data_IF_068105588138
#
_entry.id   IF_068105588138
#
_cell.length_a   1.000
_cell.length_b   1.000
_cell.length_c   1.000
_cell.angle_alpha   90.00
_cell.angle_beta   90.00
_cell.angle_gamma   90.00
#
_symmetry.space_group_name_H-M   'P 1'
#
loop_
_entity.id
_entity.type
_entity.pdbx_description
1 polymer ?
#
# COMPACT_ATOMS: atom_id res chain seq x y z
N UNK A 1 -11.58 -4.97 -15.51
CA UNK A 1 -10.57 -5.25 -14.54
C UNK A 1 -10.63 -4.08 -13.47
N UNK A 2 -11.54 -3.19 -14.01
CA UNK A 2 -11.01 -1.56 -12.99
C UNK A 2 -12.22 -1.58 -12.22
N UNK A 3 -13.48 -2.02 -12.69
CA UNK A 3 -14.58 -1.85 -11.91
C UNK A 3 -14.92 -1.64 -10.67
N UNK A 4 -14.03 -2.49 -9.61
CA UNK A 4 -14.00 -2.48 -8.42
C UNK A 4 -13.04 -1.24 -6.94
N UNK A 5 -12.47 -0.60 -8.24
CA UNK A 5 -11.75 0.45 -8.17
C UNK A 5 -12.62 1.67 -7.90
N UNK A 6 -12.05 2.77 -6.69
CA UNK A 6 -12.20 4.07 -6.46
C UNK A 6 -11.34 5.01 -7.11
N UNK A 7 -11.68 5.31 -8.46
CA UNK A 7 -10.67 5.98 -9.14
C UNK A 7 -10.37 7.50 -8.52
N UNK A 8 -11.01 8.42 -7.57
CA UNK A 8 -10.77 9.36 -7.06
C UNK A 8 -9.60 8.65 -5.89
N UNK A 9 -10.08 8.30 -4.87
CA UNK A 9 -9.24 7.28 -4.03
C UNK A 9 -7.47 6.52 -4.69
N UNK A 10 -7.58 6.47 -5.95
CA UNK A 10 -6.53 5.84 -6.75
C UNK A 10 -5.83 7.27 -6.92
N UNK A 11 -6.66 8.12 -7.26
CA UNK A 11 -5.40 9.53 -7.89
C UNK A 11 -4.97 10.42 -6.61
N UNK A 12 -5.48 9.81 -5.27
CA UNK A 12 -5.29 10.57 -4.16
C UNK A 12 -3.80 9.76 -3.36
N UNK A 13 -4.50 8.67 -3.42
CA UNK A 13 -2.97 7.71 -3.16
C UNK A 13 -2.18 7.67 -4.07
N UNK A 14 -1.96 7.68 -5.18
CA UNK A 14 -1.08 7.89 -5.82
C UNK A 14 0.15 9.40 -5.78
N UNK A 15 -0.95 10.57 -5.89
CA UNK A 15 -0.60 11.68 -5.15
C UNK A 15 0.48 11.42 -4.02
N UNK A 16 -0.28 10.82 -3.02
CA UNK A 16 0.06 11.04 -1.53
C UNK A 16 1.37 10.24 -1.43
N UNK A 17 1.63 9.03 -2.28
CA UNK A 17 3.28 8.25 -1.89
C UNK A 17 4.18 9.13 -2.73
N UNK A 18 3.96 9.37 -3.22
CA UNK A 18 5.02 10.36 -4.76
C UNK A 18 5.64 11.64 -3.34
N UNK A 19 4.43 12.03 -3.00
CA UNK A 19 4.70 13.18 -1.46
C UNK A 19 5.65 12.62 -0.48
N UNK A 20 5.24 11.23 -0.42
CA UNK A 20 5.47 10.46 0.77
C UNK A 20 6.61 9.95 0.51
N UNK A 21 7.00 9.89 -0.63
CA UNK A 21 8.51 9.54 -1.32
C UNK A 21 9.87 10.52 -1.81
N UNK A 22 9.08 12.02 -2.29
CA UNK A 22 9.16 12.76 -2.04
C UNK A 22 10.34 13.10 -0.70
N UNK A 23 9.47 13.63 0.01
CA UNK A 23 10.11 14.10 2.04
C UNK A 23 10.97 12.95 2.54
N UNK A 24 10.66 11.54 1.93
CA UNK A 24 11.72 10.57 2.35
C UNK A 24 13.04 10.72 1.87
N UNK A 25 13.38 11.10 0.57
CA UNK A 25 14.51 11.17 -0.08
C UNK A 25 14.81 12.43 0.13
N UNK A 26 14.09 13.91 -0.07
CA UNK A 26 14.77 15.07 -0.09
C UNK A 26 15.92 15.08 1.41
N UNK A 27 17.09 15.42 1.13
CA UNK A 27 18.20 15.99 1.69
C UNK A 27 18.49 17.37 2.06
N UNK A 28 18.00 18.60 1.64
CA UNK A 28 17.73 19.53 1.58
C UNK A 28 17.69 20.50 2.91
N UNK A 29 19.24 20.85 2.85
CA UNK A 29 19.82 21.58 4.58
C UNK A 29 18.40 22.55 5.31
N UNK A 30 18.16 23.12 4.33
CA UNK A 30 16.94 24.12 5.48
C UNK A 30 15.51 23.41 5.87
N UNK A 31 15.10 21.75 5.32
CA UNK A 31 14.16 21.41 5.73
C UNK A 31 14.42 20.01 6.46
N UNK A 32 16.05 19.52 6.72
CA UNK A 32 16.52 18.15 7.05
C UNK A 32 16.19 18.44 8.47
N UNK A 33 16.34 19.99 9.34
CA UNK A 33 16.51 19.76 10.21
C UNK A 33 15.34 19.70 11.45
N UNK A 34 13.88 20.29 10.57
CA UNK A 34 13.22 20.09 11.23
C UNK A 34 12.15 18.51 10.81
N UNK A 35 12.72 17.85 9.67
CA UNK A 35 11.87 16.58 9.45
C UNK A 35 13.22 15.70 10.08
N UNK A 36 14.24 15.60 10.30
CA UNK A 36 15.32 14.72 10.77
C UNK A 36 14.63 14.86 12.69
N UNK A 37 14.03 15.93 12.91
CA UNK A 37 13.76 15.97 14.67
C UNK A 37 12.40 14.70 14.72
N UNK A 38 11.41 14.39 13.54
CA UNK A 38 10.07 13.97 13.74
C UNK A 38 10.01 13.21 12.45
N UNK A 39 11.36 12.56 11.95
CA UNK A 39 11.57 11.58 11.16
C UNK A 39 10.30 10.49 11.22
N UNK A 40 10.67 9.93 12.55
CA UNK A 40 9.56 8.65 12.87
C UNK A 40 8.12 8.79 12.93
N UNK A 41 7.99 10.43 13.12
CA UNK A 41 6.24 10.45 12.95
C UNK A 41 5.92 10.69 11.78
N UNK A 42 6.69 11.43 10.79
CA UNK A 42 6.30 11.66 9.40
C UNK A 42 6.18 9.65 9.03
N UNK A 43 7.22 9.04 9.13
CA UNK A 43 6.98 7.71 8.85
C UNK A 43 5.51 7.00 9.24
N UNK A 44 5.42 6.92 10.72
CA UNK A 44 4.43 7.14 11.23
C UNK A 44 2.77 7.26 10.87
N UNK A 45 2.56 8.32 10.16
CA UNK A 45 1.38 9.75 9.69
C UNK A 45 1.50 8.91 8.48
N UNK A 46 2.69 8.95 7.23
CA UNK A 46 2.55 8.60 5.94
C UNK A 46 1.85 7.27 5.46
N UNK A 47 2.43 6.55 6.79
CA UNK A 47 1.79 5.06 6.21
C UNK A 47 0.63 4.69 7.00
N UNK A 48 0.36 5.71 7.99
CA UNK A 48 -1.43 5.30 8.61
C UNK A 48 -2.18 5.79 7.33
N UNK A 49 -1.66 6.96 6.66
CA UNK A 49 -2.48 7.68 5.51
C UNK A 49 -2.54 6.75 4.45
N UNK A 50 -1.51 6.40 4.00
CA UNK A 50 -1.10 5.70 2.88
C UNK A 50 -1.83 4.16 2.49
N UNK A 51 -1.83 3.77 4.09
CA UNK A 51 -2.78 2.09 4.33
C UNK A 51 -4.23 2.43 4.42
N UNK A 52 -4.61 3.50 5.01
CA UNK A 52 -6.21 4.01 4.86
C UNK A 52 -6.52 4.51 3.37
N UNK A 53 -5.84 4.94 3.03
CA UNK A 53 -6.29 5.45 1.82
C UNK A 53 -6.47 4.30 0.64
N UNK A 54 -5.19 3.18 0.57
CA UNK A 54 -5.59 2.17 -0.12
C UNK A 54 -6.52 0.88 0.82
N UNK A 55 -7.12 1.18 1.46
CA UNK A 55 -8.45 -0.03 1.88
C UNK A 55 -9.21 0.97 1.25
N UNK A 56 -9.46 2.31 1.20
CA UNK A 56 -10.69 3.36 0.81
C UNK A 56 -10.82 3.33 -1.03
N UNK A 57 -9.33 2.69 -1.65
CA UNK A 57 -9.00 2.34 -3.36
C UNK A 57 -9.83 1.05 -3.61
N UNK A 58 -10.47 0.25 -2.86
CA UNK A 58 -11.36 -0.68 -3.02
C UNK A 58 -13.02 -0.74 -2.22
N UNK A 59 -13.74 -0.33 -3.53
CA UNK A 59 -15.26 -0.34 -2.94
C UNK A 59 -16.19 -1.35 -2.17
N UNK A 60 -15.67 -2.55 -2.76
CA UNK A 60 -15.72 -4.07 -2.54
C UNK A 60 -15.01 -4.49 -1.09
N UNK A 61 -15.71 -5.20 -0.19
CA UNK A 61 -15.10 -6.03 0.76
C UNK A 61 -14.17 -7.08 0.39
N UNK A 62 -14.20 -7.70 -0.73
CA UNK A 62 -13.91 -8.20 -1.31
C UNK A 62 -12.98 -7.91 -2.64
N UNK A 63 -11.28 -8.27 -2.89
CA UNK A 63 -10.98 -8.21 -4.17
C UNK A 63 -10.76 -9.39 -4.75
N UNK A 64 -11.70 -8.88 -6.15
CA UNK A 64 -11.33 -10.34 -6.80
C UNK A 64 -10.19 -10.00 -7.90
N UNK A 65 -9.11 -10.80 -7.71
CA UNK A 65 -7.70 -10.74 -8.31
C UNK A 65 -7.77 -11.80 -9.80
N UNK A 66 -8.20 -11.58 -10.61
CA UNK A 66 -8.15 -12.10 -12.01
C UNK A 66 -6.33 -12.96 -12.18
N UNK A 67 -6.61 -14.26 -12.62
CA UNK A 67 -5.12 -14.55 -13.44
C UNK A 67 -5.63 -13.97 -14.93
N UNK A 68 -4.70 -13.49 -15.50
CA UNK A 68 -5.22 -13.20 -16.83
C UNK A 68 -4.27 -14.16 -17.98
N UNK A 69 -3.27 -14.98 -17.54
CA UNK A 69 -2.17 -16.12 -18.31
C UNK A 69 -2.84 -17.07 -17.75
N UNK A 70 -4.33 -17.57 -17.14
CA UNK A 70 -4.46 -18.96 -17.04
C UNK A 70 -5.17 -19.32 -18.55
N UNK A 71 -5.19 -20.59 -19.18
CA UNK A 71 -5.89 -20.75 -20.74
C UNK A 71 -7.38 -20.95 -20.18
N UNK A 72 -8.14 -20.85 -20.75
CA UNK A 72 -10.01 -21.21 -20.44
C UNK A 72 -10.13 -22.87 -20.96
N UNK A 73 -10.10 -23.88 -19.63
CA UNK A 73 -10.23 -25.06 -20.00
C UNK A 73 -11.86 -25.08 -20.18
N UNK A 74 -12.29 -26.26 -21.39
CA UNK A 74 -13.62 -26.21 -21.58
C UNK A 74 -13.98 -27.52 -20.72
N UNK A 75 -15.13 -27.24 -19.80
CA UNK A 75 -15.51 -28.63 -18.95
C UNK A 75 -16.37 -29.25 -20.01
N UNK A 76 -16.44 -30.44 -20.23
CA UNK A 76 -16.72 -31.27 -20.66
C UNK A 76 -18.30 -31.63 -20.10
N UNK A 77 -18.12 -31.79 -18.82
CA UNK A 77 -18.73 -32.37 -17.93
C UNK A 77 -19.87 -31.79 -17.86
N UNK A 78 -19.61 -29.81 -17.46
CA UNK A 78 -21.02 -29.03 -17.22
C UNK A 78 -21.09 -28.46 -18.88
N UNK A 79 -20.68 -28.56 -19.88
CA UNK A 79 -20.80 -28.20 -20.88
C UNK A 79 -20.73 -26.35 -21.29
N UNK A 80 -19.91 -25.97 -20.34
CA UNK A 80 -20.00 -24.57 -19.92
C UNK A 80 -18.28 -24.35 -20.06
N UNK A 81 -18.44 -23.15 -20.41
CA UNK A 81 -17.12 -22.90 -20.72
C UNK A 81 -16.46 -21.83 -19.30
N UNK A 82 -15.73 -23.25 -18.09
CA UNK A 82 -15.69 -22.78 -17.23
C UNK A 82 -14.21 -21.56 -16.92
N UNK A 83 -14.74 -19.90 -17.32
CA UNK A 83 -13.75 -19.05 -17.11
C UNK A 83 -13.39 -18.41 -15.89
N UNK A 84 -12.14 -18.54 -15.56
CA UNK A 84 -11.82 -17.81 -14.36
C UNK A 84 -11.71 -18.16 -13.36
N UNK A 85 -10.41 -19.08 -12.73
CA UNK A 85 -9.74 -18.80 -11.45
C UNK A 85 -10.07 -17.47 -10.61
N UNK A 86 -10.94 -17.08 -10.22
CA UNK A 86 -10.73 -16.12 -9.37
C UNK A 86 -10.35 -15.82 -8.02
N UNK A 87 -9.50 -15.55 -7.35
CA UNK A 87 -9.21 -15.11 -6.05
C UNK A 87 -9.82 -14.03 -5.66
N UNK A 88 -10.99 -14.75 -4.53
CA UNK A 88 -11.51 -13.61 -4.27
C UNK A 88 -10.49 -13.41 -2.26
N UNK A 89 -9.84 -12.14 -2.06
CA UNK A 89 -8.91 -11.72 -1.35
C UNK A 89 -10.01 -10.44 -0.16
N UNK A 90 -10.34 -10.72 0.98
CA UNK A 90 -10.65 -9.73 1.41
C UNK A 90 -9.99 -8.45 1.89
N UNK A 91 -10.06 -7.01 1.15
CA UNK A 91 -9.17 -6.07 1.28
C UNK A 91 -8.59 -5.51 1.83
N UNK A 92 -8.71 -6.07 3.46
CA UNK A 92 -8.12 -5.77 4.53
C UNK A 92 -6.78 -6.77 5.06
N UNK A 93 -6.89 -8.01 4.34
CA UNK A 93 -5.85 -8.94 4.49
C UNK A 93 -5.14 -8.39 3.43
N UNK A 94 -5.07 -8.19 1.90
CA UNK A 94 -4.94 -7.52 1.35
C UNK A 94 -4.04 -6.17 1.45
N UNK A 95 -4.71 -5.32 2.16
CA UNK A 95 -4.09 -4.05 3.20
C UNK A 95 -2.56 -4.16 4.14
N UNK A 96 -3.10 -5.76 4.72
CA UNK A 96 -1.91 -5.79 5.87
C UNK A 96 -0.93 -6.53 5.04
N UNK A 97 -0.88 -7.73 4.10
CA UNK A 97 0.22 -7.75 3.05
C UNK A 97 1.08 -6.88 1.95
N UNK A 98 0.22 -5.35 1.90
CA UNK A 98 0.87 -4.93 0.65
C UNK A 98 1.19 -3.76 1.58
N UNK A 99 0.54 -3.03 2.82
CA UNK A 99 1.29 -2.19 3.43
C UNK A 99 2.13 -2.42 4.41
N UNK A 100 1.55 -2.99 5.36
CA UNK A 100 2.04 -3.63 6.38
C UNK A 100 3.60 -4.40 6.57
N UNK A 101 3.70 -5.38 5.68
CA UNK A 101 4.55 -6.50 4.85
C UNK A 101 5.64 -5.46 4.04
N UNK A 102 4.34 -5.80 2.86
CA UNK A 102 5.77 -5.36 1.84
C UNK A 102 5.88 -3.84 1.67
N UNK A 103 4.91 -2.65 1.92
CA UNK A 103 5.67 -1.47 2.06
C UNK A 103 6.30 -1.09 3.19
N UNK A 104 6.12 -1.49 4.29
CA UNK A 104 6.74 -0.99 5.40
C UNK A 104 7.87 -1.04 5.41
N UNK A 105 8.51 -2.40 5.01
CA UNK A 105 9.68 -2.63 4.94
C UNK A 105 10.59 -2.30 3.80
N UNK A 106 10.04 -2.37 2.52
CA UNK A 106 10.65 -2.06 1.16
C UNK A 106 10.33 -0.71 0.88
N UNK A 107 9.69 0.38 1.83
CA UNK A 107 10.22 1.70 1.66
C UNK A 107 11.51 1.81 2.05
N UNK A 108 12.08 1.25 3.23
CA UNK A 108 13.29 1.94 3.82
C UNK A 108 14.29 1.07 2.55
N UNK A 109 14.32 0.23 2.16
CA UNK A 109 15.27 -0.51 1.12
C UNK A 109 15.46 0.81 0.06
N UNK A 110 13.78 0.78 -0.44
CA UNK A 110 13.64 2.01 -1.71
C UNK A 110 13.99 3.18 -1.93
N UNK A 111 13.95 3.78 -0.46
CA UNK A 111 14.92 5.12 0.46
C UNK A 111 16.13 5.37 0.11
N UNK A 112 16.98 3.95 0.16
CA UNK A 112 18.11 3.89 0.48
C UNK A 112 18.60 3.88 -1.18
N UNK A 113 18.02 3.05 -1.42
CA UNK A 113 18.64 2.74 -2.96
C UNK A 113 18.76 4.27 -3.74
N UNK A 114 17.31 4.74 -3.47
CA UNK A 114 16.73 6.61 -4.64
C UNK A 114 17.63 7.32 -4.03
N UNK A 115 18.11 7.27 -2.73
CA UNK A 115 19.11 8.50 -2.71
C UNK A 115 20.27 8.26 -2.56
N UNK A 116 21.08 7.03 -3.40
CA UNK A 116 22.06 6.40 -4.03
C UNK A 116 22.57 6.65 -2.27
N UNK A 117 22.44 6.04 -1.81
CA UNK A 117 22.89 5.61 -0.11
C UNK A 117 23.19 6.66 0.72
N UNK A 118 22.86 7.68 0.62
CA UNK A 118 22.90 9.16 1.24
C UNK A 118 22.11 8.69 2.54
N UNK A 119 20.90 8.09 2.62
CA UNK A 119 19.65 7.87 3.86
C UNK A 119 20.36 6.02 4.05
N UNK A 120 20.54 6.44 5.70
CA UNK A 120 21.20 5.08 5.95
C UNK A 120 19.87 4.40 7.03
N UNK A 121 20.18 3.40 6.28
CA UNK A 121 18.86 2.34 6.68
C UNK A 121 18.18 2.00 8.25
N UNK A 122 17.59 2.90 8.42
CA UNK A 122 17.21 2.19 10.08
C UNK A 122 15.75 1.75 10.11
N UNK A 123 15.71 0.55 11.26
CA UNK A 123 15.34 -0.45 11.28
C UNK A 123 13.65 0.13 12.03
N UNK A 124 14.06 1.47 12.39
CA UNK A 124 12.74 1.85 13.52
C UNK A 124 11.94 2.34 12.65
N UNK A 125 12.35 2.86 11.36
CA UNK A 125 11.61 3.15 10.15
C UNK A 125 10.72 2.01 10.04
N UNK A 126 11.21 1.21 9.61
CA UNK A 126 10.42 0.27 9.60
C UNK A 126 9.17 -0.73 9.86
N UNK A 127 9.30 -0.30 11.82
CA UNK A 127 8.95 -0.35 12.62
C UNK A 127 7.56 0.77 13.19
N UNK A 128 8.04 2.35 12.83
CA UNK A 128 6.68 3.28 12.70
C UNK A 128 6.02 2.55 11.72
N UNK A 129 6.42 2.86 10.24
CA UNK A 129 5.72 2.15 8.97
C UNK A 129 4.74 1.01 9.52
N UNK A 130 5.61 0.33 9.69
CA UNK A 130 4.63 -1.19 10.48
C UNK A 130 3.46 -0.64 11.62
N UNK A 131 3.65 0.47 12.04
CA UNK A 131 2.51 0.90 13.38
C UNK A 131 1.49 1.81 12.94
N UNK A 132 2.29 2.68 11.80
CA UNK A 132 1.56 3.51 11.24
C UNK A 132 -0.13 2.49 10.50
N UNK A 133 0.58 1.85 9.57
CA UNK A 133 -0.32 1.17 8.35
C UNK A 133 -1.41 0.02 9.62
N UNK A 134 -0.97 -0.64 10.38
CA UNK A 134 -1.77 -1.12 10.96
C UNK A 134 -2.70 -0.05 11.71
N UNK A 135 -2.16 0.93 11.65
CA UNK A 135 -3.50 1.89 12.90
C UNK A 135 -4.76 2.60 11.49
N UNK A 136 -3.89 2.78 10.29
CA UNK A 136 -4.70 3.13 9.14
C UNK A 136 -5.44 1.98 8.64
N UNK A 137 -5.67 0.97 8.52
CA UNK A 137 -6.15 -0.16 8.41
C UNK A 137 -7.41 -0.54 9.29
N UNK A 138 -6.84 0.06 10.39
CA UNK A 138 -8.42 -0.35 12.11
C UNK A 138 -8.86 0.72 11.69
N UNK A 139 -8.04 1.95 11.37
CA UNK A 139 -9.34 3.29 11.22
C UNK A 139 -10.10 3.05 10.07
N UNK A 140 -9.88 2.51 8.68
CA UNK A 140 -10.57 2.55 8.04
C UNK A 140 -11.45 1.25 7.99
N UNK A 141 -10.78 0.26 9.10
CA UNK A 141 -12.13 -0.55 9.00
C UNK A 141 -13.00 -0.24 10.41
N UNK A 142 -13.06 0.38 11.01
CA UNK A 142 -13.87 1.25 12.37
C UNK A 142 -14.84 1.94 11.45
N UNK A 143 -14.24 3.07 9.88
CA UNK A 143 -15.37 4.16 9.54
C UNK A 143 -16.00 3.29 8.32
N UNK A 144 -15.63 2.01 8.66
CA UNK A 144 -17.08 1.31 7.18
C UNK A 144 -17.90 0.20 8.08
N UNK A 145 -17.75 0.51 9.52
CA UNK A 145 -18.18 -0.83 10.12
C UNK A 145 -19.80 0.62 10.77
#
# INVERSE_FOLDING_TARGET
>A
MLWSLNKKFLIIFSASSLVCLYLGVSTDSKYISSINEHDKILHLVSFLIESLLFVKLFDGENVVIVNPMCPSEFDLNSGQLQHRRRVEIKKYKLAFIVCTVSAAIGSEFLQSIVSSGKRVFDYKDILYNMLGSALGITLARYQER
#
